data_IF_285771656776
#
_entry.id   IF_285771656776
#
_cell.length_a   1.000
_cell.length_b   1.000
_cell.length_c   1.000
_cell.angle_alpha   90.00
_cell.angle_beta   90.00
_cell.angle_gamma   90.00
#
_symmetry.space_group_name_H-M   'P 1'
#
loop_
_entity.id
_entity.type
_entity.pdbx_description
1 polymer ?
#
# COMPACT_ATOMS: atom_id res chain seq x y z
N UNK A 1 -8.52 15.99 16.33
CA UNK A 1 -7.32 15.23 15.36
C UNK A 1 -6.16 14.65 16.17
N UNK A 2 -5.82 12.90 16.02
CA UNK A 2 -5.04 12.37 16.35
C UNK A 2 -3.94 12.15 15.12
N UNK A 3 -2.19 11.67 15.79
CA UNK A 3 -1.90 11.57 14.70
C UNK A 3 -0.69 10.02 15.07
N UNK A 4 -0.22 9.92 14.11
CA UNK A 4 0.25 8.04 14.63
C UNK A 4 1.44 8.30 13.69
N UNK A 5 3.02 8.13 14.39
CA UNK A 5 4.38 8.12 14.04
C UNK A 5 4.44 6.91 13.47
N UNK A 6 4.45 7.03 12.15
CA UNK A 6 4.82 5.47 11.22
C UNK A 6 6.23 4.84 11.14
N UNK A 7 6.28 3.57 11.05
CA UNK A 7 8.33 2.89 11.51
C UNK A 7 8.21 2.88 9.69
N UNK A 8 8.57 4.37 9.17
CA UNK A 8 9.02 4.77 7.71
C UNK A 8 9.96 5.55 7.61
N UNK A 9 11.30 5.04 6.47
CA UNK A 9 12.17 5.73 5.98
C UNK A 9 11.40 6.90 5.24
N UNK A 10 12.41 7.98 4.54
CA UNK A 10 12.14 9.36 3.67
C UNK A 10 13.35 8.98 3.03
N UNK A 11 13.26 9.02 1.39
CA UNK A 11 14.19 8.89 0.48
C UNK A 11 13.80 9.84 -0.23
N UNK A 12 15.26 11.14 -0.50
CA UNK A 12 15.01 11.83 -1.09
C UNK A 12 15.35 11.90 -3.20
N UNK A 13 15.07 12.15 -3.75
CA UNK A 13 14.93 11.70 -5.23
C UNK A 13 14.90 13.68 -5.99
N UNK A 14 16.37 13.51 -6.06
CA UNK A 14 16.53 15.20 -6.89
C UNK A 14 17.59 15.11 -7.88
N UNK A 15 17.17 15.96 -8.63
CA UNK A 15 18.09 16.04 -10.07
C UNK A 15 17.14 16.27 -11.40
N UNK A 16 18.13 16.63 -12.67
CA UNK A 16 17.14 16.93 -13.46
C UNK A 16 15.99 15.96 -14.07
N UNK A 17 16.76 14.54 -14.29
CA UNK A 17 15.56 13.35 -14.89
C UNK A 17 15.05 12.61 -13.67
N UNK A 18 14.45 13.60 -12.14
CA UNK A 18 13.83 13.02 -11.46
C UNK A 18 12.32 11.98 -11.79
N UNK A 19 12.00 12.89 -12.84
CA UNK A 19 10.49 12.41 -13.37
C UNK A 19 10.58 11.24 -14.34
N UNK A 20 11.75 11.60 -15.49
CA UNK A 20 11.51 10.59 -16.40
C UNK A 20 11.71 9.35 -15.49
N UNK A 21 12.78 9.42 -14.96
CA UNK A 21 13.39 8.05 -13.97
C UNK A 21 12.40 7.17 -13.15
N UNK A 22 11.58 7.96 -12.84
CA UNK A 22 10.22 7.44 -11.67
C UNK A 22 9.65 7.15 -12.70
N UNK A 23 8.91 7.80 -13.61
CA UNK A 23 7.99 7.22 -14.69
C UNK A 23 8.11 6.03 -15.36
N UNK A 24 9.56 6.07 -15.74
CA UNK A 24 9.95 4.20 -16.18
C UNK A 24 9.66 3.32 -15.14
N UNK A 25 9.92 3.60 -13.93
CA UNK A 25 10.21 2.36 -13.09
C UNK A 25 8.79 1.68 -12.35
N UNK A 26 7.98 2.72 -11.65
CA UNK A 26 6.77 3.12 -10.87
C UNK A 26 5.71 2.81 -11.35
N UNK A 27 4.64 2.21 -10.85
CA UNK A 27 3.43 2.11 -11.89
C UNK A 27 2.07 2.67 -11.86
N UNK A 28 2.40 3.94 -11.06
CA UNK A 28 1.63 5.24 -11.24
C UNK A 28 2.36 6.41 -11.66
N UNK A 29 1.58 7.26 -11.81
CA UNK A 29 1.77 8.56 -12.96
C UNK A 29 2.70 9.55 -12.12
N UNK A 30 4.39 9.66 -12.50
CA UNK A 30 4.69 10.78 -11.52
C UNK A 30 4.51 12.24 -12.12
N UNK A 31 3.79 12.60 -13.38
CA UNK A 31 3.28 13.93 -13.31
C UNK A 31 2.41 14.14 -12.82
N UNK A 32 1.25 13.17 -11.80
CA UNK A 32 0.42 13.80 -11.11
C UNK A 32 1.29 14.33 -9.46
N UNK A 33 2.43 13.83 -9.69
CA UNK A 33 3.20 14.92 -8.16
C UNK A 33 3.35 16.34 -8.47
N UNK A 34 3.05 17.26 -7.94
CA UNK A 34 3.29 18.82 -7.95
C UNK A 34 3.48 19.08 -6.56
N UNK A 35 4.54 19.96 -6.11
CA UNK A 35 4.69 20.28 -5.09
C UNK A 35 3.29 20.38 -4.01
N UNK A 36 3.16 20.06 -2.81
CA UNK A 36 1.55 19.71 -1.89
C UNK A 36 0.95 18.66 -2.55
N UNK A 37 1.32 17.76 -3.09
CA UNK A 37 0.62 16.44 -3.85
C UNK A 37 1.10 15.10 -3.42
N UNK A 38 0.79 14.09 -3.55
CA UNK A 38 1.22 13.02 -3.02
C UNK A 38 0.55 11.49 -4.38
N UNK A 39 1.30 10.94 -5.03
CA UNK A 39 1.09 9.68 -5.01
C UNK A 39 1.12 8.36 -4.54
N UNK A 40 -0.17 7.36 -4.19
CA UNK A 40 0.65 5.88 -3.98
C UNK A 40 0.81 5.10 -5.12
N UNK A 41 2.28 4.08 -4.88
CA UNK A 41 2.77 3.57 -6.52
C UNK A 41 3.55 2.34 -5.62
N UNK A 42 3.64 1.11 -6.45
CA UNK A 42 4.24 0.22 -6.32
C UNK A 42 5.22 0.47 -7.63
N UNK A 43 6.83 -0.39 -7.16
CA UNK A 43 7.80 -1.15 -7.92
C UNK A 43 7.77 -2.01 -7.83
N UNK A 44 7.55 -2.54 -9.05
CA UNK A 44 6.94 -4.80 -9.42
C UNK A 44 8.41 -5.17 -10.26
N UNK A 45 8.24 -6.51 -9.94
CA UNK A 45 9.48 -7.67 -10.92
C UNK A 45 8.76 -7.56 -12.08
N UNK A 46 9.87 -7.55 -12.95
CA UNK A 46 9.06 -8.10 -14.73
C UNK A 46 8.26 -8.92 -14.62
N UNK A 47 8.29 -9.97 -13.72
CA UNK A 47 7.31 -10.77 -13.73
C UNK A 47 5.88 -10.26 -13.18
N UNK A 48 5.53 -8.73 -12.72
CA UNK A 48 4.48 -8.17 -12.42
C UNK A 48 4.17 -8.31 -10.77
N UNK A 49 5.14 -8.80 -10.49
CA UNK A 49 5.13 -9.04 -8.90
C UNK A 49 5.93 -7.88 -7.80
N UNK A 50 4.31 -7.65 -6.70
CA UNK A 50 5.26 -6.67 -5.47
C UNK A 50 6.58 -6.68 -5.19
N UNK A 51 7.14 -6.15 -5.30
CA UNK A 51 8.32 -5.69 -4.93
C UNK A 51 8.40 -4.62 -3.76
N UNK A 52 8.17 -3.21 -3.62
CA UNK A 52 7.70 -2.47 -2.83
C UNK A 52 6.46 -1.65 -3.16
N UNK A 53 5.85 -1.24 -2.32
CA UNK A 53 5.12 0.33 -2.11
C UNK A 53 5.49 1.44 -1.43
N UNK A 54 5.35 2.14 -1.96
CA UNK A 54 5.47 3.54 -1.19
C UNK A 54 4.97 4.90 -1.79
N UNK A 55 4.77 6.16 -1.06
CA UNK A 55 4.51 6.97 -1.50
C UNK A 55 4.90 7.91 -2.18
N UNK A 56 5.10 8.84 -3.12
CA UNK A 56 5.59 10.02 -3.64
C UNK A 56 5.15 11.24 -3.48
N UNK A 57 5.91 12.38 -2.65
CA UNK A 57 5.68 13.35 -2.76
C UNK A 57 6.19 14.85 -3.15
N UNK A 58 5.65 15.55 -3.76
CA UNK A 58 6.59 16.52 -4.16
C UNK A 58 6.43 17.17 -3.11
N UNK A 59 8.42 18.34 -2.73
CA UNK A 59 8.63 19.26 -1.81
C UNK A 59 9.80 19.97 -2.88
N UNK A 60 9.41 21.46 -2.94
CA UNK A 60 10.27 22.33 -2.96
C UNK A 60 11.18 22.00 -4.35
N UNK A 61 10.43 21.54 -5.36
CA UNK A 61 11.27 20.76 -6.75
C UNK A 61 11.68 19.49 -6.34
N UNK A 62 11.23 18.81 -5.47
CA UNK A 62 12.53 17.10 -5.34
C UNK A 62 10.94 16.34 -5.05
N UNK A 63 11.67 14.91 -5.19
CA UNK A 63 10.39 14.39 -4.61
C UNK A 63 10.93 13.07 -3.17
N UNK A 64 10.05 12.97 -2.48
CA UNK A 64 10.08 12.50 -1.04
C UNK A 64 9.43 11.28 -1.17
N UNK A 65 10.05 10.00 -0.83
CA UNK A 65 9.66 8.50 -0.92
C UNK A 65 9.17 7.98 0.55
N UNK A 66 8.12 8.04 0.31
CA UNK A 66 7.99 7.42 2.11
C UNK A 66 7.15 5.54 2.12
N UNK A 67 8.73 5.01 2.50
CA UNK A 67 8.50 3.58 2.38
C UNK A 67 8.96 3.14 3.47
N UNK A 68 8.18 1.75 3.66
CA UNK A 68 8.71 0.55 4.91
C UNK A 68 9.76 1.01 5.23
N UNK A 69 9.97 1.37 6.73
CA UNK A 69 11.49 1.46 7.31
C UNK A 69 12.62 0.25 6.65
N UNK A 70 12.22 -0.90 6.95
CA UNK A 70 12.70 -2.13 6.83
C UNK A 70 12.95 -2.47 5.16
N UNK A 71 12.67 -1.89 4.86
CA UNK A 71 12.51 -1.57 3.44
C UNK A 71 13.31 -0.72 2.23
N UNK A 72 13.70 0.36 2.51
CA UNK A 72 14.20 1.32 2.64
C UNK A 72 16.01 1.28 1.79
N UNK A 73 16.63 0.35 2.41
CA UNK A 73 18.19 0.10 1.82
C UNK A 73 17.91 -0.67 0.54
N UNK A 74 17.16 -1.56 0.12
CA UNK A 74 16.79 -2.24 -0.88
C UNK A 74 16.33 -1.40 -1.47
N UNK A 75 15.16 -0.81 -1.16
CA UNK A 75 14.52 0.24 -2.12
C UNK A 75 15.76 0.93 -2.81
N UNK A 76 16.61 1.89 -2.16
CA UNK A 76 17.49 2.69 -2.72
C UNK A 76 18.60 1.56 -3.23
N UNK A 77 19.24 0.30 -2.96
CA UNK A 77 19.79 -0.29 -4.31
C UNK A 77 19.72 -0.68 -5.07
N UNK A 78 17.89 -0.92 -5.45
CA UNK A 78 17.43 -1.35 -6.34
C UNK A 78 17.31 0.53 -7.31
N UNK A 79 16.96 1.48 -7.19
CA UNK A 79 16.99 2.23 -7.57
C UNK A 79 18.08 2.56 -8.18
N UNK A 80 18.89 2.78 -7.22
CA UNK A 80 20.45 2.73 -8.04
C UNK A 80 20.79 2.23 -8.77
N UNK A 81 20.83 0.97 -9.11
CA UNK A 81 20.66 -0.26 -10.14
C UNK A 81 19.64 0.59 -11.46
N UNK A 82 18.71 1.13 -11.27
CA UNK A 82 18.15 1.82 -12.30
C UNK A 82 18.92 2.62 -12.76
N UNK A 83 19.28 3.94 -11.98
CA UNK A 83 20.00 4.85 -12.69
C UNK A 83 20.13 5.40 -13.25
N UNK A 84 21.22 4.12 -13.73
CA UNK A 84 21.90 4.45 -14.74
C UNK A 84 22.62 5.81 -15.50
N UNK A 85 22.73 6.58 -16.27
CA UNK A 85 23.26 7.89 -16.95
C UNK A 85 22.50 8.51 -15.99
N UNK A 86 20.87 8.50 -15.47
CA UNK A 86 20.30 9.46 -15.30
C UNK A 86 20.76 10.24 -14.14
N UNK A 87 20.62 11.81 -14.62
CA UNK A 87 21.12 12.71 -13.30
C UNK A 87 19.87 13.36 -12.56
N UNK A 88 20.23 11.84 -11.41
CA UNK A 88 19.11 11.84 -9.93
C UNK A 88 20.47 11.51 -8.98
N UNK A 89 19.95 12.42 -7.85
CA UNK A 89 20.30 12.11 -6.74
C UNK A 89 19.29 11.12 -5.80
N UNK A 90 19.79 10.32 -4.95
CA UNK A 90 19.15 9.37 -3.81
C UNK A 90 19.61 9.45 -3.00
N UNK A 91 19.11 9.86 -1.85
CA UNK A 91 19.19 10.32 -0.67
C UNK A 91 18.09 9.30 0.76
N UNK A 92 19.00 9.28 1.95
CA UNK A 92 18.41 8.64 2.99
C UNK A 92 18.64 9.35 3.36
N UNK A 93 16.98 10.82 4.06
CA UNK A 93 16.87 11.89 4.86
C UNK A 93 15.97 11.17 6.14
N UNK A 94 16.17 9.81 6.38
CA UNK A 94 15.04 9.80 7.86
C UNK A 94 15.83 10.02 9.23
N UNK A 95 17.12 11.10 8.91
CA UNK A 95 17.70 11.54 10.03
C UNK A 95 17.01 13.25 10.14
N UNK A 96 16.20 13.56 9.45
CA UNK A 96 15.67 14.45 8.61
C UNK A 96 14.36 14.29 9.04
N UNK A 97 13.79 13.67 8.80
CA UNK A 97 12.21 13.54 8.51
C UNK A 97 11.67 12.38 9.37
N UNK A 98 10.69 12.12 9.62
CA UNK A 98 9.68 11.42 10.33
C UNK A 98 8.40 11.45 9.36
N UNK A 99 7.50 10.17 9.51
CA UNK A 99 6.17 10.20 8.85
C UNK A 99 4.93 9.94 9.88
N UNK A 100 4.08 10.59 9.61
CA UNK A 100 3.28 10.58 10.23
C UNK A 100 1.62 10.55 9.71
N UNK A 101 1.29 9.38 10.34
CA UNK A 101 -0.54 9.90 9.97
C UNK A 101 -1.16 10.66 10.78
N UNK A 102 -2.16 11.58 9.58
CA UNK A 102 -2.74 12.38 10.79
C UNK A 102 -4.06 11.76 10.61
N UNK A 103 -5.35 11.84 11.48
CA UNK A 103 -6.61 11.16 11.74
C UNK A 103 -7.81 11.59 12.16
N UNK A 104 -9.03 11.76 12.03
CA UNK A 104 -10.03 12.01 12.33
C UNK A 104 -10.10 13.75 12.10
N UNK A 105 -11.13 14.59 13.43
CA UNK A 105 -11.83 15.67 12.32
C UNK A 105 -10.24 16.46 12.57
N UNK A 106 -10.55 17.60 11.87
CA UNK A 106 -9.19 18.20 11.68
C UNK A 106 -7.72 18.03 10.66
N UNK A 107 -7.79 16.13 10.88
CA UNK A 107 -6.66 16.09 9.81
C UNK A 107 -6.75 16.57 8.53
N UNK A 108 -7.81 16.46 7.56
CA UNK A 108 -7.36 17.19 6.43
C UNK A 108 -7.15 18.73 6.34
N UNK A 109 -6.94 18.99 7.47
CA UNK A 109 -6.38 20.52 7.52
C UNK A 109 -4.31 20.18 7.35
N UNK A 110 -4.10 19.37 7.91
CA UNK A 110 -2.83 18.83 8.33
C UNK A 110 -2.13 18.14 7.15
N UNK A 111 -0.84 18.54 6.52
CA UNK A 111 -0.04 17.56 5.17
C UNK A 111 -1.03 17.35 4.21
N UNK A 112 -0.80 16.67 3.61
CA UNK A 112 -1.29 16.06 2.28
C UNK A 112 -2.55 15.12 2.49
N UNK A 113 -3.67 14.95 2.21
CA UNK A 113 -4.67 13.84 2.01
C UNK A 113 -3.85 12.01 1.52
N UNK A 114 -4.33 11.33 2.09
CA UNK A 114 -3.84 10.28 2.38
C UNK A 114 -4.53 9.38 0.60
N UNK A 115 -3.61 9.45 -0.59
CA UNK A 115 -3.99 9.20 -1.34
C UNK A 115 -4.66 7.48 -1.87
N UNK A 116 -4.45 7.01 -1.15
CA UNK A 116 -5.26 5.49 -1.23
C UNK A 116 -6.75 6.12 -1.10
N UNK A 117 -7.04 6.58 0.07
CA UNK A 117 -8.53 6.93 0.48
C UNK A 117 -8.27 8.01 1.27
N UNK A 118 -8.71 9.06 1.44
CA UNK A 118 -9.05 10.60 2.26
C UNK A 118 -9.65 10.26 3.38
N UNK A 119 -10.51 9.12 3.59
CA UNK A 119 -10.73 8.93 4.85
C UNK A 119 -9.95 7.95 5.90
N UNK A 120 -8.85 7.63 5.29
CA UNK A 120 -7.45 7.70 6.23
C UNK A 120 -7.02 8.96 6.91
N UNK A 121 -7.47 10.04 6.23
CA UNK A 121 -6.88 11.46 6.68
C UNK A 121 -5.65 12.04 5.91
N UNK A 122 -5.05 12.15 6.21
CA UNK A 122 -3.75 12.87 5.70
C UNK A 122 -2.16 12.08 5.80
N UNK A 123 -1.42 12.28 5.25
CA UNK A 123 0.39 11.92 5.84
C UNK A 123 1.26 13.35 5.51
N UNK A 124 1.80 13.10 6.57
CA UNK A 124 2.47 14.47 6.71
C UNK A 124 4.42 13.74 6.76
N UNK A 125 5.32 14.36 6.45
CA UNK A 125 6.21 14.25 6.21
C UNK A 125 7.16 15.39 6.96
N UNK A 126 7.74 15.50 8.20
CA UNK A 126 8.05 16.86 9.12
C UNK A 126 9.40 16.25 9.76
N UNK A 127 9.81 16.95 10.39
CA UNK A 127 10.94 16.87 11.49
C UNK A 127 10.17 16.48 12.80
N UNK A 128 9.52 17.11 12.73
CA UNK A 128 8.65 16.99 14.33
C UNK A 128 7.04 16.89 14.31
N UNK A 129 6.74 16.27 15.41
CA UNK A 129 5.18 15.84 15.43
C UNK A 129 4.38 16.49 15.25
N UNK A 130 3.43 16.31 14.27
CA UNK A 130 1.96 17.51 14.38
C UNK A 130 1.44 17.83 15.75
N UNK A 131 1.14 18.79 15.78
CA UNK A 131 0.36 19.24 17.30
C UNK A 131 -1.17 18.32 17.24
N UNK A 132 -1.16 17.77 18.11
CA UNK A 132 -2.40 16.78 18.17
C UNK A 132 -1.95 15.88 19.21
N UNK A 133 -3.45 15.08 19.64
CA UNK A 133 -3.45 13.85 20.34
C UNK A 133 -2.37 12.85 19.41
N UNK A 134 -1.46 11.84 20.15
CA UNK A 134 -0.90 10.68 19.98
C UNK A 134 -2.10 9.49 19.55
N UNK A 135 -1.96 8.57 18.69
CA UNK A 135 -2.88 7.42 18.22
C UNK A 135 -2.32 6.64 18.37
N UNK A 136 -3.13 5.72 18.21
CA UNK A 136 -2.13 4.00 18.57
C UNK A 136 -2.42 3.61 16.96
N UNK A 137 -0.90 2.48 17.09
CA UNK A 137 -1.65 1.34 15.58
C UNK A 137 -2.73 0.82 15.91
N UNK A 138 -3.19 -0.19 16.82
CA UNK A 138 -4.50 -0.64 16.89
C UNK A 138 -5.62 0.10 16.43
N UNK A 139 -5.67 1.41 16.95
CA UNK A 139 -7.16 2.35 16.10
C UNK A 139 -6.80 2.60 14.84
N UNK A 140 -5.13 2.71 14.46
CA UNK A 140 -5.05 2.91 12.55
C UNK A 140 -5.29 1.60 11.94
N UNK A 141 -4.74 0.25 12.70
CA UNK A 141 -4.75 -0.46 11.95
C UNK A 141 -6.49 -0.61 11.90
N UNK A 142 -7.25 -0.74 12.65
CA UNK A 142 -9.09 -0.83 12.80
C UNK A 142 -9.33 0.17 11.95
N UNK A 143 -8.88 0.94 11.32
CA UNK A 143 -9.30 2.42 10.57
C UNK A 143 -9.25 1.48 9.22
N UNK A 144 -7.77 1.43 9.10
CA UNK A 144 -7.46 0.79 7.54
C UNK A 144 -8.20 -0.36 7.29
N UNK A 145 -8.57 -1.00 8.08
CA UNK A 145 -8.95 -3.00 7.82
C UNK A 145 -10.72 -2.23 7.32
N UNK A 146 -10.99 -1.01 7.75
CA UNK A 146 -12.59 -0.80 8.14
C UNK A 146 -12.54 -0.48 6.24
N UNK A 147 -11.34 -0.04 5.87
CA UNK A 147 -11.69 0.68 4.72
C UNK A 147 -11.05 0.25 3.51
N UNK A 148 -10.84 -1.13 3.63
CA UNK A 148 -10.04 -2.55 3.27
C UNK A 148 -8.71 -2.21 2.62
N UNK A 149 -8.50 -1.45 3.39
CA UNK A 149 -6.70 -0.78 3.06
C UNK A 149 -5.49 -2.18 3.60
N UNK A 150 -4.87 -2.42 2.43
CA UNK A 150 -3.48 -3.21 3.31
C UNK A 150 -2.49 -2.39 3.70
N UNK A 151 -1.95 -3.10 4.87
CA UNK A 151 -0.60 -2.83 4.97
C UNK A 151 0.19 -3.52 4.37
N UNK A 152 1.38 -3.24 3.72
CA UNK A 152 2.06 -4.20 2.88
C UNK A 152 2.93 -5.52 3.60
N UNK A 153 3.44 -4.42 4.68
CA UNK A 153 4.46 -5.13 5.85
C UNK A 153 3.59 -6.56 5.82
N UNK A 154 2.19 -6.35 6.53
CA UNK A 154 1.71 -7.78 6.69
C UNK A 154 0.79 -8.39 6.26
N UNK A 155 0.47 -7.95 5.13
CA UNK A 155 -1.02 -8.16 4.12
C UNK A 155 0.12 -9.05 2.45
N UNK A 156 1.17 -8.39 2.35
CA UNK A 156 1.48 -8.57 0.93
C UNK A 156 3.04 -9.55 1.14
N UNK A 157 3.76 -10.07 0.42
CA UNK A 157 4.73 -10.98 0.44
C UNK A 157 5.41 -10.59 -0.89
N UNK A 158 6.26 -9.95 -0.55
CA UNK A 158 7.64 -10.11 -1.63
C UNK A 158 8.00 -10.75 -2.56
N UNK A 159 8.02 -10.27 -3.61
CA UNK A 159 7.96 -11.17 -4.86
C UNK A 159 7.16 -12.43 -5.17
N UNK A 160 6.07 -12.39 -4.58
CA UNK A 160 5.26 -13.54 -4.56
C UNK A 160 3.83 -13.02 -4.79
N UNK A 161 3.11 -11.70 -4.15
CA UNK A 161 1.95 -11.02 -3.96
C UNK A 161 2.19 -10.62 -5.64
N UNK A 162 0.27 -10.28 -5.96
CA UNK A 162 0.01 -9.68 -7.61
C UNK A 162 -0.31 -8.38 -6.96
N UNK A 163 0.10 -6.87 -7.28
CA UNK A 163 -0.74 -6.12 -7.00
C UNK A 163 -2.47 -6.07 -6.99
N UNK A 164 -2.79 -6.12 -7.86
CA UNK A 164 -4.11 -6.39 -8.51
C UNK A 164 -4.80 -7.18 -7.37
N UNK A 165 -4.30 -8.05 -6.86
CA UNK A 165 -5.50 -9.23 -5.80
C UNK A 165 -5.33 -8.30 -4.10
N UNK A 166 -4.26 -7.27 -3.97
CA UNK A 166 -4.61 -6.55 -2.52
C UNK A 166 -5.19 -4.92 -3.36
N UNK A 167 -6.02 -4.94 -4.14
CA UNK A 167 -6.64 -3.64 -4.86
C UNK A 167 -5.72 -2.48 -4.76
N UNK A 168 -4.24 -2.74 -5.30
CA UNK A 168 -3.61 -1.98 -5.37
C UNK A 168 -4.11 -0.56 -6.79
N UNK A 169 -5.08 -1.73 -7.68
CA UNK A 169 -5.63 -0.12 -8.61
C UNK A 169 -6.35 0.48 -8.15
N UNK A 170 -7.71 -0.33 -7.22
CA UNK A 170 -8.81 0.37 -6.59
C UNK A 170 -8.10 1.51 -5.36
N UNK A 171 -6.58 1.48 -5.03
CA UNK A 171 -6.12 3.16 -4.35
C UNK A 171 -5.04 3.30 -4.99
N UNK A 172 -5.28 3.26 -6.04
CA UNK A 172 -4.72 4.45 -6.77
C UNK A 172 -3.22 4.08 -6.95
N UNK A 173 -3.16 2.83 -6.71
CA UNK A 173 -1.64 2.86 -7.16
C UNK A 173 -0.40 2.59 -8.29
N UNK A 174 -2.16 1.73 -9.23
CA UNK A 174 -1.53 2.08 -10.53
C UNK A 174 -2.40 2.66 -11.64
N UNK A 175 -1.48 3.28 -12.51
CA UNK A 175 -1.97 4.07 -13.35
C UNK A 175 -1.82 3.12 -14.63
N UNK A 176 -3.03 2.63 -15.23
CA UNK A 176 -3.09 1.94 -16.89
C UNK A 176 -3.18 3.28 -17.83
N UNK A 177 -3.00 4.15 -18.15
CA UNK A 177 -2.95 5.11 -19.01
C UNK A 177 -1.64 5.77 -19.06
N UNK A 178 -0.80 5.42 -18.38
CA UNK A 178 0.36 6.20 -18.85
C UNK A 178 1.52 5.13 -18.96
N UNK A 179 2.20 5.83 -19.80
CA UNK A 179 3.61 4.81 -20.59
C UNK A 179 4.49 3.68 -19.60
N UNK A 180 5.48 3.54 -20.87
CA UNK A 180 5.81 2.01 -20.22
C UNK A 180 6.33 2.30 -18.44
N UNK A 181 6.45 0.82 -18.09
CA UNK A 181 6.96 0.68 -16.51
C UNK A 181 7.12 -0.81 -16.26
N UNK A 182 8.26 -0.99 -15.46
CA UNK A 182 8.39 -2.26 -15.21
C UNK A 182 7.51 -3.20 -14.36
N UNK A 183 7.28 -4.02 -15.38
CA UNK A 183 6.04 -5.40 -14.80
C UNK A 183 4.71 -5.07 -15.44
N UNK A 184 4.49 -3.91 -16.40
CA UNK A 184 3.23 -3.80 -17.06
C UNK A 184 2.66 -4.33 -17.80
N UNK A 185 3.48 -5.30 -18.31
CA UNK A 185 2.77 -6.12 -19.16
C UNK A 185 2.07 -7.27 -18.86
N UNK A 186 2.60 -7.81 -17.61
CA UNK A 186 2.09 -8.49 -16.50
C UNK A 186 0.73 -8.25 -16.13
N UNK A 187 0.51 -6.99 -15.18
CA UNK A 187 -0.60 -6.30 -14.37
C UNK A 187 -1.62 -6.06 -15.79
N UNK A 188 -1.67 -5.03 -16.72
CA UNK A 188 -2.52 -4.98 -17.86
C UNK A 188 -3.06 -6.15 -18.08
N UNK A 189 -2.34 -7.33 -18.61
CA UNK A 189 -2.72 -8.61 -18.80
C UNK A 189 -3.45 -9.24 -17.83
N UNK A 190 -3.42 -8.77 -16.80
CA UNK A 190 -4.31 -9.37 -15.61
C UNK A 190 -5.95 -8.54 -15.60
N UNK A 191 -5.73 -7.71 -15.24
CA UNK A 191 -6.74 -6.70 -15.55
C UNK A 191 -7.55 -7.23 -16.90
N UNK A 192 -6.73 -7.08 -18.07
CA UNK A 192 -8.17 -7.06 -19.34
C UNK A 192 -8.63 -8.39 -19.50
N UNK A 193 -7.97 -9.24 -19.08
CA UNK A 193 -8.55 -10.96 -19.41
C UNK A 193 -9.28 -11.26 -17.93
N UNK A 194 -9.51 -10.73 -17.25
CA UNK A 194 -10.29 -10.95 -16.22
C UNK A 194 -9.29 -12.37 -15.11
N UNK A 195 -8.41 -11.97 -15.52
CA UNK A 195 -7.21 -13.04 -14.84
C UNK A 195 -7.18 -13.33 -13.32
N UNK A 196 -7.63 -12.23 -12.10
CA UNK A 196 -7.66 -11.96 -11.34
C UNK A 196 -8.21 -13.01 -10.68
N UNK A 197 -8.07 -14.31 -9.90
CA UNK A 197 -8.76 -15.43 -8.84
C UNK A 197 -8.29 -14.91 -7.94
N UNK A 198 -7.78 -14.16 -7.18
CA UNK A 198 -7.86 -13.87 -5.66
C UNK A 198 -8.10 -12.18 -5.40
N UNK A 199 -8.46 -11.95 -4.24
CA UNK A 199 -9.05 -10.79 -4.07
C UNK A 199 -9.10 -10.40 -2.56
N UNK A 200 -8.38 -9.24 -2.36
CA UNK A 200 -8.56 -8.86 -0.96
C UNK A 200 -9.97 -8.39 -0.64
N UNK A 201 -10.28 -8.75 0.41
CA UNK A 201 -11.89 -8.57 1.27
C UNK A 201 -11.54 -7.99 2.39
N UNK A 202 -12.48 -7.20 2.98
CA UNK A 202 -12.76 -7.05 4.45
C UNK A 202 -13.42 -8.28 5.35
N UNK A 203 -13.58 -8.79 5.89
CA UNK A 203 -13.95 -9.98 6.49
C UNK A 203 -14.56 -9.73 8.38
N UNK A 204 -15.69 -10.61 7.97
CA UNK A 204 -15.82 -10.28 10.08
C UNK A 204 -16.53 -11.74 10.38
N UNK A 205 -16.49 -11.94 11.67
CA UNK A 205 -17.38 -13.22 12.27
C UNK A 205 -17.75 -12.34 13.40
N UNK A 206 -18.81 -13.27 14.24
CA UNK A 206 -19.15 -13.22 15.74
C UNK A 206 -18.20 -13.37 16.97
N UNK A 207 -16.89 -12.99 16.68
CA UNK A 207 -16.44 -13.54 17.54
C UNK A 207 -15.19 -13.07 16.96
N UNK A 208 -13.83 -12.51 17.82
CA UNK A 208 -12.41 -12.46 17.65
C UNK A 208 -12.09 -13.53 16.41
N UNK A 209 -11.57 -12.82 15.42
CA UNK A 209 -10.79 -13.56 14.28
C UNK A 209 -9.54 -14.71 14.86
N UNK A 210 -9.51 -15.67 14.10
CA UNK A 210 -7.89 -16.67 14.36
C UNK A 210 -6.78 -15.32 14.04
N UNK A 211 -5.70 -16.34 14.15
CA UNK A 211 -4.32 -15.43 13.81
C UNK A 211 -4.35 -14.93 12.38
N UNK A 212 -4.02 -13.92 11.72
CA UNK A 212 -2.89 -13.73 10.65
C UNK A 212 -2.86 -15.44 9.70
N UNK A 213 -2.59 -15.46 8.69
CA UNK A 213 -2.19 -16.39 8.06
C UNK A 213 -3.06 -18.16 8.49
N UNK A 214 -4.11 -17.62 9.29
CA UNK A 214 -5.22 -18.98 9.59
C UNK A 214 -5.86 -19.22 7.86
N UNK A 215 -5.82 -20.56 7.54
CA UNK A 215 -6.93 -20.91 6.13
C UNK A 215 -8.20 -20.43 6.40
N UNK A 216 -8.93 -20.12 5.42
CA UNK A 216 -10.43 -20.27 4.64
C UNK A 216 -10.79 -20.81 4.07
N UNK A 217 -11.95 -22.10 4.27
CA UNK A 217 -12.25 -22.77 3.79
C UNK A 217 -13.82 -23.03 3.56
N UNK A 218 -14.11 -23.33 2.46
CA UNK A 218 -15.55 -23.35 2.09
C UNK A 218 -15.67 -24.61 1.29
N UNK A 219 -16.99 -25.56 2.10
CA UNK A 219 -17.06 -26.79 1.90
C UNK A 219 -15.72 -27.79 2.48
N UNK A 220 -14.76 -27.35 3.32
CA UNK A 220 -13.07 -28.07 3.82
C UNK A 220 -12.43 -28.14 3.00
N UNK A 221 -12.42 -27.42 1.53
CA UNK A 221 -11.82 -26.51 0.88
C UNK A 221 -10.71 -25.61 0.95
N UNK A 222 -9.63 -24.71 0.78
CA UNK A 222 -9.09 -23.79 1.11
C UNK A 222 -9.49 -22.54 -0.15
N UNK A 223 -10.33 -22.21 0.88
CA UNK A 223 -10.75 -21.18 -0.03
C UNK A 223 -9.96 -19.23 0.49
N UNK A 224 -8.80 -19.39 0.87
CA UNK A 224 -7.96 -17.87 1.41
C UNK A 224 -7.66 -18.29 2.34
N UNK A 225 -7.10 -17.01 2.69
CA UNK A 225 -6.20 -16.84 4.05
C UNK A 225 -6.43 -15.64 4.62
N UNK A 226 -6.50 -15.52 5.80
CA UNK A 226 -6.84 -14.14 7.13
C UNK A 226 -5.37 -13.83 7.00
N UNK A 227 -5.21 -12.32 6.52
CA UNK A 227 -4.19 -11.46 6.82
C UNK A 227 -4.39 -10.40 7.59
N UNK A 228 -4.38 -8.81 7.98
CA UNK A 228 -4.72 -8.29 8.98
C UNK A 228 -5.71 -8.37 9.86
N UNK A 229 -5.85 -8.56 11.04
CA UNK A 229 -6.75 -8.57 11.62
C UNK A 229 -7.56 -7.20 13.12
N UNK A 230 -8.55 -6.71 13.34
CA UNK A 230 -8.58 -6.15 14.30
C UNK A 230 -9.86 -6.85 14.97
N UNK A 231 -9.63 -7.54 16.43
CA UNK A 231 -10.92 -7.77 16.68
C UNK A 231 -11.28 -9.15 16.58
N UNK A 232 -13.38 -8.68 15.72
CA UNK A 232 -13.74 -10.02 15.21
C UNK A 232 -13.92 -9.13 13.48
N UNK A 233 -13.33 -8.28 13.27
CA UNK A 233 -12.80 -7.72 11.54
C UNK A 233 -11.81 -7.99 11.04
N UNK A 234 -11.40 -8.10 9.75
CA UNK A 234 -10.01 -8.32 9.43
C UNK A 234 -10.05 -7.71 7.83
N UNK A 235 -8.94 -8.43 7.10
CA UNK A 235 -8.66 -8.47 6.05
C UNK A 235 -8.25 -10.38 5.30
N UNK A 236 -9.10 -10.53 4.23
CA UNK A 236 -8.79 -11.73 4.02
C UNK A 236 -8.14 -11.78 2.31
N UNK A 237 -7.23 -12.52 2.03
CA UNK A 237 -7.19 -12.76 0.63
C UNK A 237 -7.87 -14.18 0.39
N UNK A 238 -8.97 -14.13 -0.66
CA UNK A 238 -10.05 -15.27 -0.76
C UNK A 238 -10.08 -14.86 -2.55
N UNK A 239 -10.43 -16.47 -2.67
CA UNK A 239 -10.50 -17.22 -4.34
C UNK A 239 -11.64 -16.76 -4.74
N UNK A 240 -11.93 -15.64 -5.58
CA UNK A 240 -13.12 -15.23 -6.48
C UNK A 240 -14.15 -16.12 -6.64
N UNK A 241 -13.74 -17.60 -7.23
CA UNK A 241 -14.61 -18.55 -7.42
C UNK A 241 -14.96 -19.19 -6.21
N UNK A 242 -14.32 -19.22 -5.06
CA UNK A 242 -15.16 -19.43 -3.91
C UNK A 242 -16.26 -18.35 -3.47
N UNK A 243 -16.23 -17.40 -3.40
CA UNK A 243 -17.24 -16.34 -3.33
C UNK A 243 -18.29 -16.49 -4.17
N UNK A 244 -18.39 -16.89 -5.04
CA UNK A 244 -19.10 -16.92 -6.54
C UNK A 244 -20.10 -18.03 -6.22
N UNK A 245 -19.68 -18.89 -5.41
CA UNK A 245 -20.73 -20.12 -5.02
C UNK A 245 -21.34 -20.02 -3.71
N UNK A 246 -21.39 -19.05 -3.13
CA UNK A 246 -21.85 -18.68 -2.35
C UNK A 246 -22.01 -19.55 -0.74
N UNK A 247 -21.04 -20.59 -0.52
CA UNK A 247 -20.75 -21.00 0.48
C UNK A 247 -20.25 -20.66 1.84
N UNK A 248 -20.67 -21.08 3.08
CA UNK A 248 -19.83 -20.57 4.37
C UNK A 248 -18.98 -20.78 4.48
N UNK A 249 -17.93 -19.56 4.47
CA UNK A 249 -16.51 -19.53 4.86
C UNK A 249 -16.79 -19.66 6.41
N UNK A 250 -15.39 -20.41 6.27
CA UNK A 250 -14.81 -20.82 7.93
C UNK A 250 -13.42 -20.85 8.09
N UNK A 251 -13.17 -20.35 9.15
CA UNK A 251 -11.42 -19.94 9.63
C UNK A 251 -11.52 -20.90 11.00
N UNK A 252 -11.33 -22.08 10.75
CA UNK A 252 -11.09 -23.13 11.97
C UNK A 252 -12.62 -23.48 12.25
N UNK A 253 -13.31 -23.50 13.37
CA UNK A 253 -14.29 -23.14 13.58
C UNK A 253 -15.21 -22.15 13.85
N UNK A 254 -15.12 -20.70 13.19
CA UNK A 254 -15.38 -19.60 13.10
C UNK A 254 -15.88 -19.29 11.88
N UNK A 255 -17.29 -19.26 11.83
CA UNK A 255 -18.06 -18.12 10.37
C UNK A 255 -17.62 -17.31 9.82
N UNK A 256 -17.14 -16.94 8.55
CA UNK A 256 -16.49 -15.72 8.11
C UNK A 256 -17.71 -15.20 7.55
N UNK A 257 -17.42 -14.16 7.46
CA UNK A 257 -18.84 -12.89 6.77
C UNK A 257 -17.77 -12.08 5.70
N UNK A 258 -17.80 -12.64 4.05
CA UNK A 258 -17.01 -11.07 3.41
C UNK A 258 -18.06 -9.98 3.61
N UNK A 259 -17.18 -8.85 3.82
CA UNK A 259 -18.37 -7.68 3.69
C UNK A 259 -17.94 -6.69 2.59
#
# INVERSE_FOLDING_TARGET
>A
MEYLTLDRAVIEISGDDKSPFLQGIISNDITKVTDGSSIYTCLLSPQGKYLFDFFVTGKEGKFLLDVPKRHAAELIKRLTMYKLRSKVEIKDVSNIYSVFACYGSGAEKVGIPDPRDARLGSRVIASDAPIGKAGSMEAYDALRISLTIPDSEKDLEQDKSYPLHYRMEALHAIDFDKGCYVGQEVTARMKHRNAVKQMLYRVKANAPLPAPGTVITADGISAGELRSISGNEGLALLEVAALEKKQPLKAEALEIIPC
#
